data_IF_666256856286
#
_entry.id   IF_666256856286
#
_cell.length_a   1.000
_cell.length_b   1.000
_cell.length_c   1.000
_cell.angle_alpha   90.00
_cell.angle_beta   90.00
_cell.angle_gamma   90.00
#
_symmetry.space_group_name_H-M   'P 1'
#
loop_
_entity.id
_entity.type
_entity.pdbx_description
1 polymer ?
#
# COMPACT_ATOMS: atom_id res chain seq x y z
N UNK A 1 -2.19 -1.71 6.82
CA UNK A 1 -2.14 -3.67 6.76
C UNK A 1 -1.11 -3.79 7.24
N UNK A 2 -1.15 -5.37 7.75
CA UNK A 2 -0.08 -5.87 8.57
C UNK A 2 0.50 -6.92 7.44
N UNK A 3 1.85 -6.47 7.09
CA UNK A 3 2.59 -7.57 5.72
C UNK A 3 2.49 -8.96 6.56
N UNK A 4 2.61 -8.55 7.42
CA UNK A 4 3.23 -10.62 7.67
C UNK A 4 1.80 -11.52 7.36
N UNK A 5 0.40 -10.64 8.01
CA UNK A 5 -1.05 -11.31 8.01
C UNK A 5 -1.35 -11.30 6.51
N UNK A 6 -0.96 -10.28 5.27
CA UNK A 6 -1.28 -9.81 4.47
C UNK A 6 -1.00 -11.54 3.43
N UNK A 7 0.67 -11.99 3.82
CA UNK A 7 1.29 -12.84 3.26
C UNK A 7 0.34 -14.10 3.80
N UNK A 8 0.23 -13.94 4.82
CA UNK A 8 -0.19 -15.46 5.22
C UNK A 8 -1.73 -15.97 4.75
N UNK A 9 -2.59 -14.68 4.42
CA UNK A 9 -3.96 -15.21 3.80
C UNK A 9 -3.73 -14.62 2.64
N UNK A 10 -2.71 -14.41 1.73
CA UNK A 10 -3.11 -13.98 0.14
C UNK A 10 -2.05 -15.10 -0.50
N UNK A 11 -0.90 -16.12 0.25
CA UNK A 11 -0.39 -16.83 -0.13
C UNK A 11 0.71 -16.20 -1.03
N UNK A 12 1.24 -15.04 -0.90
CA UNK A 12 1.98 -13.81 -1.76
C UNK A 12 2.48 -12.84 -0.54
N UNK A 13 3.39 -12.33 -0.66
CA UNK A 13 4.21 -10.95 -0.35
C UNK A 13 3.85 -9.89 -1.28
N UNK A 14 3.77 -8.67 -0.78
CA UNK A 14 3.69 -7.66 -1.77
C UNK A 14 5.12 -7.30 -2.23
N UNK A 15 5.13 -6.95 -3.60
CA UNK A 15 6.80 -6.75 -4.16
C UNK A 15 7.37 -5.35 -3.49
N UNK A 16 8.58 -5.82 -3.25
CA UNK A 16 9.37 -4.93 -2.09
C UNK A 16 10.04 -3.61 -3.49
N UNK A 17 9.95 -4.22 -4.58
CA UNK A 17 10.20 -3.00 -5.38
C UNK A 17 9.44 -2.02 -5.67
N UNK A 18 7.61 -2.65 -5.70
CA UNK A 18 6.80 -1.56 -5.67
C UNK A 18 6.37 -0.65 -4.35
N UNK A 19 6.61 -0.99 -3.16
CA UNK A 19 6.75 -0.63 -1.88
C UNK A 19 7.98 0.20 -2.03
N UNK A 20 9.00 0.18 -2.57
CA UNK A 20 10.09 1.32 -2.47
C UNK A 20 9.42 2.44 -3.24
N UNK A 21 8.90 2.67 -4.73
CA UNK A 21 8.44 3.35 -5.23
C UNK A 21 7.27 4.63 -4.70
N UNK A 22 6.63 3.16 -3.85
CA UNK A 22 4.96 4.18 -3.70
C UNK A 22 5.58 4.92 -2.18
N UNK A 23 6.70 4.53 -1.27
CA UNK A 23 7.33 5.09 -0.22
C UNK A 23 8.20 6.02 -0.56
N UNK A 24 8.75 6.18 -1.73
CA UNK A 24 9.38 7.18 -2.59
C UNK A 24 8.65 8.06 -2.79
N UNK A 25 7.53 7.88 -3.14
CA UNK A 25 6.54 9.14 -3.65
C UNK A 25 6.09 9.56 -3.05
N UNK A 26 6.10 8.65 -1.53
CA UNK A 26 5.02 9.74 -0.09
C UNK A 26 3.45 9.13 -0.15
N UNK A 27 3.22 8.14 -0.77
CA UNK A 27 2.10 7.42 -1.18
C UNK A 27 1.64 6.38 0.16
N UNK A 28 2.61 5.96 0.17
CA UNK A 28 2.59 4.78 1.60
C UNK A 28 3.93 5.24 2.71
N UNK A 29 3.48 4.82 3.92
CA UNK A 29 4.44 4.75 4.96
C UNK A 29 4.80 3.83 6.13
N UNK A 30 5.61 3.47 6.43
CA UNK A 30 5.52 2.57 7.95
C UNK A 30 5.34 3.23 8.90
N UNK A 31 4.25 2.32 9.29
CA UNK A 31 4.14 2.63 11.10
C UNK A 31 4.09 1.67 11.84
N UNK A 32 5.77 0.88 11.71
CA UNK A 32 6.32 0.37 12.66
C UNK A 32 6.46 -1.19 12.35
N UNK A 33 7.63 -1.79 12.90
CA UNK A 33 7.24 -3.71 12.81
C UNK A 33 7.38 -4.32 11.08
N UNK A 34 6.01 -4.55 10.93
CA UNK A 34 5.19 -4.80 9.53
C UNK A 34 4.29 -4.38 8.97
N UNK A 35 3.93 -3.46 9.64
CA UNK A 35 2.56 -2.35 9.28
C UNK A 35 3.38 -0.88 8.16
N UNK A 36 2.20 -1.15 7.57
CA UNK A 36 2.09 -0.21 6.41
C UNK A 36 0.72 0.36 6.61
N UNK A 37 1.03 1.79 6.61
CA UNK A 37 -0.21 2.58 5.70
C UNK A 37 -0.28 3.33 4.51
N UNK A 38 -1.29 3.96 4.00
CA UNK A 38 -1.44 4.99 3.30
C UNK A 38 -1.14 6.30 3.83
N UNK A 39 -0.65 7.43 2.90
CA UNK A 39 -0.93 8.38 3.74
C UNK A 39 -1.90 9.88 3.79
N UNK A 40 -2.39 10.16 3.99
CA UNK A 40 -3.21 11.27 2.63
C UNK A 40 -3.02 11.80 2.15
N UNK A 41 -1.90 11.79 1.15
CA UNK A 41 -1.75 11.82 0.02
C UNK A 41 -2.02 11.08 -0.96
N UNK A 42 -1.67 10.02 -0.76
CA UNK A 42 -1.84 8.14 -0.89
C UNK A 42 -3.08 7.54 -0.85
N UNK A 43 -3.98 8.20 -0.08
CA UNK A 43 -5.50 7.91 0.03
C UNK A 43 -6.60 8.65 -1.04
N UNK A 44 -5.95 10.13 -1.80
CA UNK A 44 -6.42 10.81 -2.47
C UNK A 44 -6.33 10.32 -4.16
N UNK A 45 -4.84 9.91 -4.31
CA UNK A 45 -4.44 8.28 -5.46
C UNK A 45 -5.32 7.33 -5.17
N UNK A 46 -5.62 7.00 -4.12
CA UNK A 46 -6.27 5.64 -4.35
C UNK A 46 -8.01 5.86 -4.47
N UNK A 47 -8.26 6.77 -3.97
CA UNK A 47 -9.71 7.25 -4.10
C UNK A 47 -10.03 7.30 -5.44
N UNK A 48 -9.07 8.22 -6.50
CA UNK A 48 -9.35 8.34 -7.91
C UNK A 48 -9.16 7.18 -8.76
N UNK A 49 -8.16 5.98 -8.55
CA UNK A 49 -8.09 4.81 -9.10
C UNK A 49 -9.74 3.91 -8.76
N UNK A 50 -9.53 3.76 -7.49
CA UNK A 50 -10.72 3.53 -7.37
C UNK A 50 -11.90 3.95 -7.81
N UNK A 51 -12.49 5.27 -8.43
CA UNK A 51 -13.34 6.03 -9.07
C UNK A 51 -13.34 5.52 -10.51
N UNK A 52 -11.72 5.14 -10.72
CA UNK A 52 -11.86 5.16 -12.76
C UNK A 52 -11.85 3.52 -12.81
N UNK A 53 -11.80 2.42 -11.84
CA UNK A 53 -12.10 1.20 -11.90
C UNK A 53 -13.67 0.81 -11.70
N UNK A 54 -14.54 1.61 -11.17
CA UNK A 54 -15.75 1.21 -11.28
C UNK A 54 -16.71 1.96 -12.68
N UNK A 55 -15.80 1.98 -13.34
CA UNK A 55 -16.62 2.41 -14.54
C UNK A 55 -17.15 0.85 -15.85
#
# INVERSE_FOLDING_TARGET
IDLTRYAAFSGRGLSSARLWVLHGEGLVAPIGNTRLRATPAGMIVLDAVVADLAR
#
